data_IF_640384843847
#
_entry.id   IF_640384843847
#
_cell.length_a   1.000
_cell.length_b   1.000
_cell.length_c   1.000
_cell.angle_alpha   90.00
_cell.angle_beta   90.00
_cell.angle_gamma   90.00
#
_symmetry.space_group_name_H-M   'P 1'
#
loop_
_entity.id
_entity.type
_entity.pdbx_description
1 polymer ?
#
# COMPACT_ATOMS: atom_id res chain seq x y z
N UNK A 1 19.95 -21.77 35.76
CA UNK A 1 18.52 -21.58 35.96
C UNK A 1 18.63 -20.95 34.83
N UNK A 2 18.32 -22.24 33.31
CA UNK A 2 18.14 -21.25 31.87
C UNK A 2 16.49 -20.82 32.01
N UNK A 3 16.36 -19.41 32.29
CA UNK A 3 15.37 -19.49 32.46
C UNK A 3 14.72 -18.51 31.34
N UNK A 4 14.36 -18.83 29.97
CA UNK A 4 13.96 -18.75 29.08
C UNK A 4 13.54 -19.48 27.83
N UNK A 5 12.51 -19.86 27.78
CA UNK A 5 11.80 -20.80 26.51
C UNK A 5 12.62 -20.23 25.58
N UNK A 6 13.15 -21.32 23.93
CA UNK A 6 13.59 -20.85 22.85
C UNK A 6 12.81 -19.45 21.94
N UNK A 7 13.04 -18.80 21.75
CA UNK A 7 12.44 -17.72 20.80
C UNK A 7 11.57 -18.66 19.62
N UNK A 8 10.19 -19.09 19.40
CA UNK A 8 9.57 -19.41 18.68
C UNK A 8 9.82 -19.27 17.21
N UNK A 9 10.38 -17.72 16.85
CA UNK A 9 10.91 -17.23 15.56
C UNK A 9 11.71 -17.33 15.09
N UNK A 10 12.97 -18.12 15.96
CA UNK A 10 14.49 -18.39 15.86
C UNK A 10 14.60 -19.88 16.10
N UNK A 11 14.01 -20.54 16.61
CA UNK A 11 14.05 -22.11 16.60
C UNK A 11 13.78 -22.91 15.59
N UNK A 12 13.14 -22.33 14.88
CA UNK A 12 13.16 -23.24 13.64
C UNK A 12 12.94 -22.47 11.88
N UNK A 13 14.44 -21.70 11.62
CA UNK A 13 14.35 -20.59 10.71
C UNK A 13 13.60 -21.22 9.57
N UNK A 14 13.48 -22.84 9.14
CA UNK A 14 13.01 -23.47 7.80
C UNK A 14 11.25 -22.92 8.17
N UNK A 15 11.13 -23.28 9.52
CA UNK A 15 9.28 -23.25 9.41
C UNK A 15 9.07 -21.80 9.79
N UNK A 16 9.82 -20.60 10.20
CA UNK A 16 8.96 -19.30 10.41
C UNK A 16 8.97 -18.35 9.45
N UNK A 17 8.86 -18.81 8.14
CA UNK A 17 8.06 -18.46 6.96
C UNK A 17 6.68 -19.04 6.91
N UNK A 18 5.55 -18.59 7.45
CA UNK A 18 4.28 -18.70 7.22
C UNK A 18 3.81 -18.00 5.84
N UNK A 19 3.45 -19.51 4.79
CA UNK A 19 3.00 -18.97 3.40
C UNK A 19 1.23 -19.21 3.53
N UNK A 20 0.86 -18.30 2.87
CA UNK A 20 -0.41 -18.21 2.57
C UNK A 20 -0.94 -19.37 2.06
N UNK A 21 -2.17 -20.18 1.96
CA UNK A 21 -2.17 -21.07 0.88
C UNK A 21 -2.66 -20.14 -0.12
N UNK A 22 -2.35 -20.49 -1.19
CA UNK A 22 -2.57 -20.13 -2.55
C UNK A 22 -4.68 -19.77 -2.63
N UNK A 23 -5.47 -20.96 -2.38
CA UNK A 23 -6.77 -21.48 -2.46
C UNK A 23 -7.46 -20.92 -1.63
N UNK A 24 -6.74 -19.84 -0.99
CA UNK A 24 -7.83 -18.97 0.21
C UNK A 24 -8.31 -17.90 -0.19
N UNK A 25 -7.48 -17.33 -1.25
CA UNK A 25 -8.37 -16.48 -1.95
C UNK A 25 -9.64 -16.69 -2.59
N UNK A 26 -9.89 -18.08 -3.58
CA UNK A 26 -10.56 -18.40 -3.84
C UNK A 26 -12.37 -19.12 -3.17
N UNK A 27 -11.57 -19.23 -2.17
CA UNK A 27 -12.60 -19.62 -1.00
C UNK A 27 -13.13 -18.47 -0.32
N UNK A 28 -12.39 -17.21 -0.56
CA UNK A 28 -13.23 -16.22 0.74
C UNK A 28 -13.81 -15.94 -0.90
N UNK A 29 -13.74 -15.92 -2.27
CA UNK A 29 -14.14 -15.49 -3.33
C UNK A 29 -15.40 -15.97 -2.78
N UNK A 30 -15.84 -17.59 -3.15
CA UNK A 30 -16.79 -18.12 -3.32
C UNK A 30 -18.00 -17.86 -2.07
N UNK A 31 -17.17 -18.13 -0.68
CA UNK A 31 -18.22 -17.49 0.79
C UNK A 31 -18.54 -15.89 0.73
N UNK A 32 -17.95 -15.41 -0.18
CA UNK A 32 -18.50 -13.77 -0.57
C UNK A 32 -19.65 -13.67 -1.46
N UNK A 33 -19.96 -14.76 -2.26
CA UNK A 33 -20.63 -14.67 -3.36
C UNK A 33 -22.00 -15.36 -2.58
N UNK A 34 -22.24 -16.32 -2.12
CA UNK A 34 -22.92 -16.80 -1.19
C UNK A 34 -23.29 -16.08 -0.48
N UNK A 35 -22.40 -15.68 0.63
CA UNK A 35 -23.01 -14.49 1.54
C UNK A 35 -23.81 -13.63 1.18
N UNK A 36 -23.31 -12.77 -0.36
CA UNK A 36 -24.25 -12.17 -1.06
C UNK A 36 -25.82 -12.51 -1.74
N UNK A 37 -25.83 -13.96 -2.22
CA UNK A 37 -26.62 -14.31 -2.55
C UNK A 37 -28.15 -15.17 -1.40
N UNK A 38 -27.85 -15.03 -0.41
CA UNK A 38 -28.56 -15.31 0.64
C UNK A 38 -28.93 -14.66 1.42
N UNK A 39 -28.52 -13.11 1.29
CA UNK A 39 -28.91 -12.02 2.32
C UNK A 39 -29.70 -11.58 1.94
N UNK A 40 -31.02 -10.62 2.83
CA UNK A 40 -32.08 -9.66 2.39
C UNK A 40 -31.53 -8.44 1.65
N UNK A 41 -30.91 -8.39 0.43
CA UNK A 41 -30.22 -7.40 -0.65
C UNK A 41 -31.25 -6.06 -0.54
N UNK A 42 -32.49 -6.22 -0.22
CA UNK A 42 -32.99 -5.00 -0.32
C UNK A 42 -33.34 -4.18 1.16
N UNK A 43 -33.10 -4.79 2.28
CA UNK A 43 -32.32 -4.44 3.45
C UNK A 43 -31.25 -3.99 3.67
N UNK A 44 -30.22 -4.82 2.53
CA UNK A 44 -28.65 -4.05 2.74
C UNK A 44 -28.41 -2.87 1.96
N UNK A 45 -29.17 -2.63 0.72
CA UNK A 45 -29.18 -1.84 0.11
C UNK A 45 -29.77 0.08 1.00
N UNK A 46 -30.83 -0.64 1.69
CA UNK A 46 -31.32 0.48 2.43
C UNK A 46 -30.80 0.92 3.77
N UNK A 47 -29.72 -0.16 3.90
CA UNK A 47 -28.57 0.22 5.24
C UNK A 47 -27.57 1.21 4.49
N UNK A 48 -27.06 0.95 3.18
CA UNK A 48 -26.40 1.63 2.66
C UNK A 48 -26.45 2.99 2.41
N UNK A 49 -27.80 2.90 1.77
CA UNK A 49 -27.79 4.42 1.55
C UNK A 49 -28.42 5.16 2.85
N UNK A 50 -28.94 4.42 4.10
CA UNK A 50 -28.57 5.56 5.68
C UNK A 50 -27.69 5.51 5.66
N UNK A 51 -26.97 5.16 5.61
CA UNK A 51 -25.26 5.48 5.78
C UNK A 51 -24.72 6.16 4.83
N UNK A 52 -24.74 6.40 3.44
CA UNK A 52 -24.30 7.65 2.80
C UNK A 52 -25.24 8.89 3.39
N UNK A 53 -26.23 8.53 3.68
CA UNK A 53 -26.91 10.12 4.06
C UNK A 53 -26.68 10.48 5.62
N UNK A 54 -26.22 9.83 6.12
CA UNK A 54 -25.53 9.93 7.55
C UNK A 54 -23.77 10.31 7.62
N UNK A 55 -23.50 9.94 6.37
CA UNK A 55 -21.81 10.61 6.20
C UNK A 55 -21.87 11.88 5.41
N UNK A 56 -23.00 12.17 4.93
CA UNK A 56 -23.03 13.36 3.85
C UNK A 56 -23.80 14.40 5.32
N UNK A 57 -24.36 14.18 6.19
CA UNK A 57 -24.59 15.14 7.01
C UNK A 57 -23.75 15.29 8.15
N UNK A 58 -24.28 15.18 9.39
CA UNK A 58 -23.37 15.93 10.71
C UNK A 58 -24.10 14.84 11.94
N UNK A 59 -24.85 13.92 11.26
CA UNK A 59 -25.43 12.81 12.34
C UNK A 59 -24.45 11.53 12.47
N UNK A 60 -24.69 11.13 14.02
CA UNK A 60 -23.73 9.94 14.22
C UNK A 60 -24.04 9.07 13.24
N UNK A 61 -22.84 8.72 12.56
CA UNK A 61 -22.97 7.26 11.64
C UNK A 61 -22.90 6.27 12.48
N UNK A 62 -22.81 5.69 13.62
CA UNK A 62 -22.41 4.07 14.52
C UNK A 62 -24.04 3.78 14.18
N UNK A 63 -25.19 4.40 14.33
CA UNK A 63 -25.88 3.76 14.15
C UNK A 63 -26.71 2.93 12.77
N UNK A 64 -26.13 4.02 11.80
CA UNK A 64 -26.60 3.31 10.41
C UNK A 64 -24.94 2.22 10.11
N UNK A 65 -24.20 2.76 10.67
CA UNK A 65 -23.05 1.91 10.75
C UNK A 65 -23.54 0.09 11.42
N UNK A 66 -24.09 -0.01 12.09
CA UNK A 66 -24.67 -1.23 13.19
C UNK A 66 -25.66 -2.08 11.96
N UNK A 67 -26.81 -1.04 11.64
CA UNK A 67 -27.73 -1.59 10.56
C UNK A 67 -27.33 -2.22 9.35
N UNK A 68 -25.93 -1.87 8.92
CA UNK A 68 -25.42 -2.42 7.86
C UNK A 68 -25.12 -3.48 8.11
N UNK A 69 -24.18 -3.78 9.18
CA UNK A 69 -23.53 -5.32 9.75
C UNK A 69 -24.28 -6.15 9.82
N UNK A 70 -25.97 -5.40 10.31
CA UNK A 70 -27.20 -6.59 10.42
C UNK A 70 -27.90 -6.59 9.79
N UNK A 71 -27.48 -5.61 8.51
CA UNK A 71 -28.13 -6.34 7.06
C UNK A 71 -27.28 -7.28 6.15
N UNK A 72 -26.39 -7.43 6.88
CA UNK A 72 -25.09 -8.65 5.72
C UNK A 72 -24.36 -7.86 4.44
N UNK A 73 -24.80 -6.40 4.85
CA UNK A 73 -23.17 -5.68 4.03
C UNK A 73 -21.80 -6.12 4.30
N UNK A 74 -20.95 -5.82 3.41
CA UNK A 74 -19.60 -6.31 3.27
C UNK A 74 -18.88 -5.32 3.68
N UNK A 75 -17.84 -5.50 4.50
CA UNK A 75 -16.52 -4.53 4.42
C UNK A 75 -16.40 -3.42 3.45
N UNK A 76 -16.64 -4.31 2.05
CA UNK A 76 -16.12 -3.83 0.94
C UNK A 76 -17.26 -2.71 0.19
N UNK A 77 -18.75 -3.35 0.65
CA UNK A 77 -19.49 -2.40 0.22
C UNK A 77 -19.86 -1.08 1.54
N UNK A 78 -19.78 -0.92 2.43
CA UNK A 78 -19.50 -0.08 3.40
C UNK A 78 -18.56 0.38 2.90
N UNK A 79 -17.01 0.34 2.85
CA UNK A 79 -15.92 1.35 2.46
C UNK A 79 -16.46 2.01 0.89
N UNK A 80 -16.71 1.33 0.39
CA UNK A 80 -17.51 1.83 -0.84
C UNK A 80 -18.24 2.95 -0.70
N UNK A 81 -19.29 2.99 -0.07
CA UNK A 81 -20.61 3.90 0.32
C UNK A 81 -20.21 5.10 1.34
N UNK A 82 -18.99 4.94 1.93
CA UNK A 82 -18.13 6.27 2.61
C UNK A 82 -17.56 7.03 1.31
N UNK A 83 -16.31 5.76 0.56
CA UNK A 83 -15.59 6.59 -0.56
C UNK A 83 -16.69 7.88 -1.51
N UNK A 84 -17.76 6.83 -1.50
CA UNK A 84 -18.63 7.92 -2.75
C UNK A 84 -19.15 9.01 -1.63
N UNK A 85 -18.89 9.52 -0.55
CA UNK A 85 -19.32 10.46 0.14
C UNK A 85 -17.92 11.25 0.63
N UNK A 86 -16.81 10.64 0.83
CA UNK A 86 -15.92 11.51 1.70
C UNK A 86 -14.74 11.39 0.52
N UNK A 87 -14.60 10.38 -0.42
CA UNK A 87 -13.83 10.33 -1.54
C UNK A 87 -12.38 9.40 -0.28
N UNK A 88 -11.21 9.32 -1.71
CA UNK A 88 -10.28 8.45 -1.29
C UNK A 88 -9.07 9.48 -0.75
N UNK A 89 -8.50 9.67 0.48
CA UNK A 89 -7.25 10.06 1.05
C UNK A 89 -6.06 9.29 0.12
N UNK A 90 -5.52 10.47 -0.48
CA UNK A 90 -3.82 10.10 -1.20
C UNK A 90 -2.88 10.85 -0.28
N UNK A 91 -1.80 10.20 0.32
CA UNK A 91 -1.17 10.93 0.97
C UNK A 91 0.32 11.22 0.00
N UNK A 92 0.94 12.67 0.14
CA UNK A 92 1.71 13.34 -0.61
C UNK A 92 2.67 12.35 -0.24
N UNK A 93 3.74 11.96 -1.03
CA UNK A 93 5.13 11.32 -1.26
C UNK A 93 6.00 11.83 -0.34
N UNK A 94 6.61 11.26 0.61
CA UNK A 94 7.76 11.68 1.44
C UNK A 94 9.00 12.29 0.64
N UNK A 95 9.13 11.93 -0.87
CA UNK A 95 10.49 12.02 -1.97
C UNK A 95 10.04 13.64 -1.89
N UNK A 96 10.21 14.40 -2.05
CA UNK A 96 10.38 16.07 -2.59
C UNK A 96 10.95 15.63 -3.88
N UNK A 97 10.14 16.89 -4.91
CA UNK A 97 10.64 16.86 -6.09
C UNK A 97 11.79 17.47 -6.17
N UNK A 98 12.64 17.94 -4.83
CA UNK A 98 13.80 18.91 -4.64
C UNK A 98 15.10 18.31 -5.35
N UNK A 99 15.91 19.06 -5.81
CA UNK A 99 17.12 18.77 -6.44
C UNK A 99 18.04 18.26 -5.52
N UNK A 100 18.91 17.76 -5.86
CA UNK A 100 19.96 16.58 -5.14
C UNK A 100 20.48 17.13 -4.03
N UNK A 101 20.36 16.95 -2.85
CA UNK A 101 20.89 17.84 -1.91
C UNK A 101 21.96 17.50 -1.11
N UNK A 102 22.52 16.08 -1.67
CA UNK A 102 23.46 15.48 -1.20
C UNK A 102 25.28 16.01 -2.14
N UNK A 103 25.91 16.49 -1.46
CA UNK A 103 27.37 16.41 -1.89
C UNK A 103 27.91 14.75 -1.72
N UNK A 104 28.50 14.74 -2.96
CA UNK A 104 28.89 13.11 -3.06
C UNK A 104 30.72 13.05 -3.11
N UNK A 105 31.23 13.19 -1.83
CA UNK A 105 32.64 13.67 -1.01
C UNK A 105 33.58 12.73 -2.45
N UNK A 106 34.40 12.97 -3.03
CA UNK A 106 35.14 12.49 -4.38
C UNK A 106 35.41 10.90 -3.17
N UNK A 107 35.75 10.02 -4.27
CA UNK A 107 36.14 8.59 -3.73
C UNK A 107 35.02 8.13 -2.78
N UNK A 108 33.76 8.72 -2.17
CA UNK A 108 33.09 7.74 -1.69
C UNK A 108 32.04 7.12 -2.73
N UNK A 109 31.20 5.64 -2.12
CA UNK A 109 30.79 5.12 -2.82
C UNK A 109 29.69 5.57 -3.25
N UNK A 110 28.98 6.70 -2.88
CA UNK A 110 27.98 7.79 -3.84
C UNK A 110 28.44 8.29 -5.20
N UNK A 111 29.77 8.77 -5.25
CA UNK A 111 30.35 9.38 -5.76
C UNK A 111 30.93 8.18 -7.20
N UNK A 112 31.15 7.15 -6.47
CA UNK A 112 31.58 6.26 -7.47
C UNK A 112 30.20 5.68 -8.14
N UNK A 113 29.10 5.60 -8.23
CA UNK A 113 28.12 5.20 -8.22
C UNK A 113 27.28 6.20 -9.63
N UNK A 114 27.37 7.53 -8.88
CA UNK A 114 27.24 8.46 -9.74
C UNK A 114 28.04 9.09 -11.02
N UNK A 115 29.03 8.35 -11.18
CA UNK A 115 30.15 8.37 -12.47
C UNK A 115 29.47 7.21 -13.16
N UNK A 116 29.23 5.84 -12.54
CA UNK A 116 28.56 4.80 -13.10
C UNK A 116 27.40 5.03 -13.70
N UNK A 117 26.57 5.90 -13.44
CA UNK A 117 25.08 6.26 -13.14
C UNK A 117 25.45 6.84 -14.89
N UNK A 118 26.03 8.38 -14.85
CA UNK A 118 26.49 9.17 -15.97
C UNK A 118 27.22 8.62 -16.86
N UNK A 119 27.91 7.81 -16.93
CA UNK A 119 28.58 6.94 -17.95
C UNK A 119 27.28 6.42 -18.59
N UNK A 120 26.97 5.66 -18.15
CA UNK A 120 25.73 4.74 -18.59
C UNK A 120 24.94 5.49 -19.30
N UNK A 121 24.49 6.45 -18.52
CA UNK A 121 23.32 7.52 -19.97
C UNK A 121 24.19 7.87 -21.07
N UNK A 122 25.28 8.30 -20.84
CA UNK A 122 26.18 8.53 -22.06
C UNK A 122 26.43 8.10 -22.93
N UNK A 123 26.49 6.56 -22.53
CA UNK A 123 26.99 5.40 -23.61
C UNK A 123 25.61 4.51 -23.90
N UNK A 124 24.38 5.10 -23.26
CA UNK A 124 22.94 4.78 -23.76
C UNK A 124 22.49 5.55 -25.06
N UNK A 125 23.10 7.23 -24.67
CA UNK A 125 22.56 8.51 -25.39
C UNK A 125 21.55 8.83 -24.77
N UNK A 126 21.22 8.42 -23.92
CA UNK A 126 20.08 9.29 -22.97
C UNK A 126 20.85 10.22 -21.99
N UNK A 127 19.62 11.04 -22.23
CA UNK A 127 19.87 12.17 -20.57
C UNK A 127 20.50 11.95 -19.26
N UNK A 128 19.26 11.05 -18.79
CA UNK A 128 19.22 10.45 -17.20
C UNK A 128 19.00 8.84 -17.72
N UNK A 129 19.36 8.72 -16.90
CA UNK A 129 18.95 6.50 -16.42
C UNK A 129 17.84 6.95 -15.54
N UNK A 130 16.68 7.06 -15.66
CA UNK A 130 15.03 6.85 -15.06
C UNK A 130 14.44 5.28 -14.26
N UNK A 131 14.53 5.65 -13.19
CA UNK A 131 14.09 4.61 -12.52
C UNK A 131 12.76 4.76 -12.18
N UNK A 132 11.61 3.59 -12.07
CA UNK A 132 10.39 3.40 -10.92
C UNK A 132 10.98 2.55 -9.68
N UNK A 133 10.69 3.67 -8.87
CA UNK A 133 10.30 2.92 -7.69
C UNK A 133 8.89 2.20 -7.06
N UNK A 134 8.23 0.98 -7.51
CA UNK A 134 6.68 0.83 -7.57
C UNK A 134 6.40 0.42 -6.05
N UNK A 135 5.30 0.56 -5.47
CA UNK A 135 4.67 -0.37 -4.47
C UNK A 135 3.38 -0.92 -5.14
N UNK A 136 2.87 -1.92 -6.08
CA UNK A 136 2.41 -2.33 -5.83
C UNK A 136 1.26 -3.00 -5.40
N UNK A 137 -0.15 -2.89 -5.23
CA UNK A 137 -1.18 -3.75 -4.24
C UNK A 137 -1.03 -2.79 -2.95
N UNK A 138 -1.70 -3.40 -1.81
CA UNK A 138 -2.00 -3.08 -0.63
C UNK A 138 -0.53 -2.42 0.41
N UNK A 139 0.26 -3.02 0.35
CA UNK A 139 1.39 -2.49 0.87
C UNK A 139 1.84 -1.48 1.10
N UNK A 140 1.72 -1.18 2.44
CA UNK A 140 1.98 0.35 2.97
C UNK A 140 3.21 0.46 3.22
N UNK A 141 4.00 -0.60 3.90
CA UNK A 141 5.45 0.10 3.80
C UNK A 141 5.97 0.90 3.17
N UNK A 142 6.65 2.18 3.56
CA UNK A 142 7.50 3.06 2.52
C UNK A 142 8.69 3.19 2.46
N UNK A 143 9.11 3.11 4.09
CA UNK A 143 10.22 3.61 4.32
C UNK A 143 11.18 3.25 3.43
N UNK A 144 11.62 1.97 3.21
CA UNK A 144 12.35 1.10 2.66
C UNK A 144 12.50 1.57 0.76
N UNK A 145 11.08 2.13 0.21
CA UNK A 145 11.24 2.30 -0.83
C UNK A 145 11.40 3.95 -0.88
N UNK A 146 11.29 4.58 -0.17
CA UNK A 146 11.10 5.84 -0.48
C UNK A 146 13.46 6.29 0.23
N UNK A 147 13.56 5.60 0.68
CA UNK A 147 14.72 5.94 1.38
C UNK A 147 15.94 5.20 -0.55
N UNK A 148 15.27 4.28 -1.20
CA UNK A 148 16.17 4.05 -2.41
C UNK A 148 15.49 5.21 -2.85
N UNK A 149 14.29 5.29 -3.24
CA UNK A 149 13.94 6.73 -4.48
C UNK A 149 15.04 7.87 -3.98
N UNK A 150 15.10 8.59 -2.73
CA UNK A 150 15.91 9.10 -2.35
C UNK A 150 17.55 9.18 -2.96
N UNK A 151 18.01 7.97 -2.03
CA UNK A 151 19.25 7.97 -2.89
C UNK A 151 19.56 7.38 -4.28
N UNK A 152 18.73 6.50 -4.67
CA UNK A 152 19.13 6.79 -6.18
C UNK A 152 19.13 8.11 -7.20
N UNK A 153 18.37 8.82 -6.66
CA UNK A 153 18.24 10.56 -7.01
C UNK A 153 19.68 11.16 -6.64
N UNK A 154 20.34 11.21 -5.21
CA UNK A 154 21.17 11.20 -5.14
C UNK A 154 22.61 10.90 -5.91
N UNK A 155 22.29 9.50 -6.65
CA UNK A 155 23.34 9.30 -7.60
C UNK A 155 23.35 9.18 -8.88
N UNK A 156 22.60 10.60 -8.84
CA UNK A 156 21.99 10.83 -10.75
C UNK A 156 21.08 10.20 -11.13
N UNK A 157 20.35 9.12 -10.70
CA UNK A 157 19.03 8.83 -11.70
C UNK A 157 17.67 9.83 -11.84
N UNK A 158 17.23 9.48 -12.56
CA UNK A 158 15.61 9.89 -12.76
C UNK A 158 14.60 9.75 -11.84
N UNK A 159 14.42 9.96 -10.93
CA UNK A 159 13.18 8.99 -10.06
C UNK A 159 11.94 9.13 -10.23
N UNK A 160 11.43 8.30 -10.34
CA UNK A 160 9.72 8.46 -10.58
C UNK A 160 9.00 7.00 -9.48
N UNK A 161 8.34 7.93 -7.91
CA UNK A 161 7.98 7.12 -7.10
C UNK A 161 6.45 8.00 -6.47
N UNK A 162 5.66 7.44 -6.98
CA UNK A 162 4.04 7.48 -7.06
C UNK A 162 3.35 6.99 -5.34
N UNK A 163 4.53 6.92 -4.82
CA UNK A 163 3.48 6.36 -3.12
C UNK A 163 3.50 4.46 -3.23
N UNK A 164 2.27 4.64 -2.33
CA UNK A 164 1.85 3.06 -1.98
C UNK A 164 0.63 3.06 -3.03
N UNK A 165 -0.13 1.72 -2.64
CA UNK A 165 -1.61 1.60 -2.68
C UNK A 165 -1.60 1.85 -4.42
N UNK A 166 -0.49 1.46 -5.14
CA UNK A 166 -1.18 2.07 -6.68
C UNK A 166 -1.31 0.54 -7.22
N UNK A 167 -2.70 0.56 -8.12
CA UNK A 167 -3.15 -0.29 -8.85
C UNK A 167 -1.87 -0.86 -10.12
N UNK A 168 -1.40 -2.47 -9.95
CA UNK A 168 -0.40 -2.82 -11.00
C UNK A 168 -1.08 -2.03 -12.57
#
# INVERSE_FOLDING_TARGET
YESTEPNPLTSDLDGAIMTVDPENEARVVAALHEWRDNRDEARASEALAALKKAAAGTENMMEATVECARAGVTTGEWSWALRDVFGEFRAPTGVSSAPVAVTAEPGSTLALVREKVTRTAADLGVGRLRLLVGKPGLDGHSNGAEQIAVRARDAGFEVVYQGIRLTP
#
